data_IF_565817095503
#
_entry.id   IF_565817095503
#
_cell.length_a   1.000
_cell.length_b   1.000
_cell.length_c   1.000
_cell.angle_alpha   90.00
_cell.angle_beta   90.00
_cell.angle_gamma   90.00
#
_symmetry.space_group_name_H-M   'P 1'
#
loop_
_entity.id
_entity.type
_entity.pdbx_description
1 polymer ?
#
# COMPACT_ATOMS: atom_id res chain seq x y z
N UNK A 1 6.11 30.45 -11.28
CA UNK A 1 5.71 29.48 -10.15
C UNK A 1 5.93 28.19 -9.90
N UNK A 2 7.02 27.86 -8.78
CA UNK A 2 7.17 26.68 -8.15
C UNK A 2 6.28 25.71 -8.43
N UNK A 3 6.52 24.71 -9.42
CA UNK A 3 5.69 23.16 -8.74
C UNK A 3 5.63 22.88 -7.63
N UNK A 4 4.00 22.51 -7.52
CA UNK A 4 3.77 21.80 -6.22
C UNK A 4 4.15 20.55 -6.12
N UNK A 5 4.93 20.17 -5.52
CA UNK A 5 5.38 18.34 -5.12
C UNK A 5 4.03 17.93 -4.38
N UNK A 6 4.35 17.07 -5.62
CA UNK A 6 2.71 16.01 -5.65
C UNK A 6 2.42 15.33 -4.74
N UNK A 7 3.43 14.91 -3.38
CA UNK A 7 2.89 15.12 -2.16
C UNK A 7 1.78 15.95 -1.40
N UNK A 8 1.55 17.13 -2.15
CA UNK A 8 0.93 18.32 -1.23
C UNK A 8 -0.92 17.51 -1.46
N UNK A 9 -0.67 16.83 -2.69
CA UNK A 9 -2.22 16.23 -3.02
C UNK A 9 -2.35 15.14 -1.98
N UNK A 10 -1.76 14.91 -1.16
CA UNK A 10 -2.20 14.09 0.49
C UNK A 10 -2.82 15.10 1.66
N UNK A 11 -3.01 16.24 1.44
CA UNK A 11 -2.67 16.66 2.03
C UNK A 11 -4.95 17.05 2.41
N UNK A 12 -4.80 17.23 3.26
CA UNK A 12 -6.64 17.90 3.73
C UNK A 12 -7.36 16.38 4.14
N UNK A 13 -8.64 16.54 3.89
CA UNK A 13 -9.68 15.80 4.52
C UNK A 13 -9.15 14.32 3.81
N UNK A 14 -9.14 13.25 4.49
CA UNK A 14 -9.01 11.66 4.64
C UNK A 14 -10.61 11.30 4.11
N UNK A 15 -11.07 11.32 5.26
CA UNK A 15 -12.94 10.85 5.50
C UNK A 15 -13.62 12.09 6.28
N UNK A 16 -15.01 11.89 6.06
CA UNK A 16 -15.91 13.07 7.39
C UNK A 16 -14.96 12.79 8.82
N UNK A 17 -14.29 14.07 8.92
CA UNK A 17 -14.03 14.78 10.18
C UNK A 17 -12.25 14.47 10.38
N UNK A 18 -11.75 13.24 9.60
CA UNK A 18 -10.57 13.50 9.47
C UNK A 18 -9.69 14.00 8.23
N UNK A 19 -8.60 14.41 8.98
CA UNK A 19 -7.94 14.81 7.63
C UNK A 19 -6.02 14.17 7.77
N UNK A 20 -5.64 14.61 6.69
CA UNK A 20 -3.97 14.10 6.63
C UNK A 20 -3.55 15.29 6.50
N UNK A 21 -2.40 15.68 7.56
CA UNK A 21 -0.80 16.66 6.99
C UNK A 21 0.26 15.61 6.80
N UNK A 22 1.02 16.19 5.60
CA UNK A 22 2.25 15.60 5.21
C UNK A 22 3.58 16.33 6.11
N UNK A 23 4.46 16.32 6.33
CA UNK A 23 5.72 16.44 7.20
C UNK A 23 6.76 15.71 5.98
N UNK A 24 7.46 16.93 5.33
CA UNK A 24 8.65 16.53 4.34
C UNK A 24 10.01 17.02 4.38
N UNK A 25 10.94 16.30 4.44
CA UNK A 25 12.15 16.85 3.80
C UNK A 25 12.71 16.09 2.84
N UNK A 26 13.56 16.92 1.94
CA UNK A 26 14.15 16.76 0.84
C UNK A 26 15.78 15.83 1.42
N UNK A 27 15.79 15.06 0.81
CA UNK A 27 17.42 14.38 0.98
C UNK A 27 18.37 15.19 0.30
N UNK A 28 19.65 14.00 0.39
CA UNK A 28 20.64 14.36 -0.32
C UNK A 28 20.33 14.16 -1.83
N UNK A 29 20.15 13.25 -2.50
CA UNK A 29 19.70 12.80 -3.41
C UNK A 29 18.20 13.86 -4.08
N UNK A 30 18.47 15.26 -4.61
CA UNK A 30 17.54 15.78 -4.96
C UNK A 30 16.16 15.13 -5.61
N UNK A 31 16.40 14.12 -6.11
CA UNK A 31 14.68 13.71 -6.73
C UNK A 31 14.17 13.02 -5.45
N UNK A 32 14.82 12.60 -4.63
CA UNK A 32 14.41 11.88 -3.81
C UNK A 32 13.63 12.75 -2.05
N UNK A 33 12.67 12.36 -1.34
CA UNK A 33 11.52 12.63 -0.29
C UNK A 33 11.89 12.34 0.64
N UNK A 34 12.08 12.05 2.10
CA UNK A 34 11.23 11.67 2.64
C UNK A 34 9.97 12.10 3.52
N UNK A 35 8.97 11.58 3.60
CA UNK A 35 7.68 11.95 4.27
C UNK A 35 7.18 11.23 5.12
N UNK A 36 6.52 11.57 6.04
CA UNK A 36 5.57 11.05 7.41
C UNK A 36 4.29 11.85 6.76
N UNK A 37 3.30 10.82 6.98
CA UNK A 37 2.09 10.94 6.98
C UNK A 37 1.35 11.01 8.41
N UNK A 38 0.59 12.20 8.88
CA UNK A 38 -0.06 12.58 10.10
C UNK A 38 -1.77 12.27 9.93
N UNK A 39 -2.41 11.66 10.54
CA UNK A 39 -4.09 11.44 10.69
C UNK A 39 -4.33 12.91 12.05
N UNK A 40 -5.00 14.03 11.72
CA UNK A 40 -5.65 14.58 12.41
C UNK A 40 -7.15 13.42 12.82
N UNK A 41 -7.66 13.62 13.83
CA UNK A 41 -9.11 13.04 14.51
C UNK A 41 -10.01 14.52 14.14
N UNK A 42 -11.12 13.99 14.83
CA UNK A 42 -12.29 15.21 14.61
C UNK A 42 -12.53 15.76 15.56
N UNK A 43 -11.57 15.74 16.71
CA UNK A 43 -11.35 16.88 17.42
C UNK A 43 -10.61 17.69 17.11
N UNK A 44 -9.76 17.57 15.97
CA UNK A 44 -8.73 18.24 15.22
C UNK A 44 -7.05 17.96 16.31
N UNK A 45 -7.10 16.28 17.16
CA UNK A 45 -6.01 16.10 17.53
C UNK A 45 -5.25 15.04 16.26
N UNK A 46 -4.40 15.57 16.02
CA UNK A 46 -2.85 14.62 15.58
C UNK A 46 -2.81 13.18 16.20
N UNK A 47 -2.51 12.39 15.45
CA UNK A 47 -1.58 11.17 15.57
C UNK A 47 -0.05 11.37 16.32
N UNK A 48 0.27 10.24 17.50
CA UNK A 48 1.42 10.61 18.28
C UNK A 48 2.69 10.50 17.06
N UNK A 49 2.41 9.41 16.42
CA UNK A 49 2.68 8.38 14.98
C UNK A 49 2.42 8.85 13.80
N UNK A 50 3.51 8.71 12.61
CA UNK A 50 2.78 8.46 11.64
C UNK A 50 2.07 7.70 11.03
N UNK A 51 0.80 7.65 10.40
CA UNK A 51 0.32 6.55 9.61
C UNK A 51 1.11 5.67 8.59
N UNK A 52 1.97 6.81 7.28
CA UNK A 52 2.84 6.16 6.91
C UNK A 52 4.53 7.01 6.97
N UNK A 53 4.95 6.72 6.58
CA UNK A 53 6.30 6.86 6.41
C UNK A 53 7.31 6.60 5.20
N UNK A 54 7.86 6.94 4.15
CA UNK A 54 8.95 6.49 3.85
C UNK A 54 9.32 7.30 2.53
N UNK A 55 10.13 6.74 1.64
CA UNK A 55 10.70 7.76 0.49
C UNK A 55 9.51 7.90 -1.11
N UNK A 56 9.86 9.07 -0.94
CA UNK A 56 8.64 9.22 -2.40
C UNK A 56 10.04 9.84 -3.42
N UNK A 57 10.25 9.14 -4.33
CA UNK A 57 11.12 9.26 -5.42
C UNK A 57 10.56 10.14 -7.17
N UNK A 58 10.92 10.60 -7.78
CA UNK A 58 11.04 11.60 -8.99
C UNK A 58 11.49 10.68 -10.32
N UNK A 59 12.02 9.41 -9.55
CA UNK A 59 12.91 8.81 -10.64
C UNK A 59 13.88 9.34 -11.50
N UNK A 60 14.74 8.75 -12.08
CA UNK A 60 15.66 9.38 -13.05
C UNK A 60 14.91 8.45 -14.86
N UNK A 61 14.92 9.87 -15.14
CA UNK A 61 14.33 9.74 -17.00
C UNK A 61 14.98 9.62 -17.76
N UNK A 62 14.96 8.88 -18.83
CA UNK A 62 14.10 8.34 -19.25
C UNK A 62 14.17 6.93 -18.57
N UNK A 63 15.00 6.58 -17.47
CA UNK A 63 15.57 5.36 -17.19
C UNK A 63 14.53 4.89 -16.06
N UNK A 64 14.37 5.22 -15.18
CA UNK A 64 13.92 5.16 -13.58
C UNK A 64 12.61 5.85 -13.37
N UNK A 65 11.46 4.80 -13.65
CA UNK A 65 9.91 5.46 -12.99
C UNK A 65 9.79 6.00 -11.46
N UNK A 66 9.14 7.02 -11.17
CA UNK A 66 9.24 7.05 -9.98
C UNK A 66 8.39 6.53 -9.08
N UNK A 67 8.91 6.56 -7.73
CA UNK A 67 8.17 5.41 -6.85
C UNK A 67 8.03 6.04 -5.44
N UNK A 68 7.06 5.31 -4.15
CA UNK A 68 7.44 5.05 -2.95
C UNK A 68 7.37 4.03 -2.60
N UNK A 69 8.53 4.28 -1.75
CA UNK A 69 8.57 2.48 -0.82
C UNK A 69 8.88 3.72 0.50
N UNK A 70 8.13 2.73 1.53
CA UNK A 70 7.56 2.89 3.02
C UNK A 70 7.32 1.90 3.73
N UNK A 71 6.56 2.34 4.95
CA UNK A 71 6.36 1.37 5.66
C UNK A 71 4.38 2.12 6.27
N UNK A 72 3.94 1.13 6.67
CA UNK A 72 2.64 1.48 7.24
C UNK A 72 2.40 1.51 8.64
N UNK A 73 1.26 2.28 9.33
CA UNK A 73 1.19 1.95 10.65
C UNK A 73 -0.23 1.85 10.79
N UNK A 74 -0.86 0.84 11.30
CA UNK A 74 -2.42 0.65 11.39
C UNK A 74 -2.86 1.21 12.89
N UNK A 75 -2.42 1.28 14.08
CA UNK A 75 -2.20 1.18 15.58
C UNK A 75 -1.50 2.67 15.21
N UNK A 76 -2.64 3.95 15.41
CA UNK A 76 -2.56 5.19 15.70
C UNK A 76 -2.73 5.65 17.25
N UNK A 77 -1.97 6.52 18.08
CA UNK A 77 -2.32 6.88 19.12
C UNK A 77 -2.49 8.67 19.15
N UNK A 78 -3.89 8.86 19.86
CA UNK A 78 -4.45 10.39 19.88
C UNK A 78 -4.49 10.85 21.25
N UNK A 79 -3.15 11.30 21.88
CA UNK A 79 -3.43 11.74 23.31
C UNK A 79 -3.35 10.90 23.84
N UNK A 80 -3.07 9.71 23.78
CA UNK A 80 -3.22 8.07 24.77
C UNK A 80 -4.65 7.44 24.28
N UNK A 81 -5.28 7.74 23.30
CA UNK A 81 -6.63 7.34 22.82
C UNK A 81 -5.65 6.28 22.09
N UNK A 82 -6.13 5.03 21.61
CA UNK A 82 -5.84 4.31 20.80
C UNK A 82 -7.07 4.38 19.12
N UNK A 83 -6.20 3.70 18.26
CA UNK A 83 -7.43 3.19 17.02
C UNK A 83 -6.55 2.92 16.18
N UNK A 84 -7.38 1.88 15.46
CA UNK A 84 -6.89 0.76 14.33
C UNK A 84 -7.69 1.40 13.07
N UNK A 85 -6.50 2.20 12.32
CA UNK A 85 -7.23 2.12 10.55
C UNK A 85 -8.44 1.04 10.04
N UNK A 86 -7.53 -0.15 10.03
CA UNK A 86 -8.37 -0.91 9.41
C UNK A 86 -9.58 -1.94 9.75
N UNK A 87 -9.90 -1.06 11.25
CA UNK A 87 -11.30 -1.04 11.78
C UNK A 87 -12.33 -0.10 11.39
N UNK A 88 -12.16 0.84 10.60
CA UNK A 88 -12.40 1.76 10.11
C UNK A 88 -12.58 2.67 8.62
N UNK A 89 -12.34 1.32 7.96
CA UNK A 89 -11.96 1.97 6.32
C UNK A 89 -11.00 3.11 5.80
N UNK A 90 -10.48 3.84 6.99
CA UNK A 90 -9.72 4.79 6.82
C UNK A 90 -8.10 4.37 6.38
N UNK A 91 -7.73 2.99 6.04
CA UNK A 91 -6.68 2.61 5.50
C UNK A 91 -6.72 2.57 3.75
N UNK A 92 -8.16 2.19 3.77
CA UNK A 92 -8.56 2.55 2.05
C UNK A 92 -8.59 3.55 1.60
N UNK A 93 -9.05 4.75 2.18
CA UNK A 93 -9.35 6.05 1.86
C UNK A 93 -7.59 6.67 1.59
N UNK A 94 -6.91 6.29 2.60
CA UNK A 94 -5.34 6.80 2.74
C UNK A 94 -4.73 6.06 1.46
N UNK A 95 -4.55 4.75 1.31
CA UNK A 95 -4.02 4.21 0.71
C UNK A 95 -4.28 4.75 -1.20
N UNK A 96 -5.94 4.88 -1.65
CA UNK A 96 -6.48 5.48 -2.44
C UNK A 96 -5.63 6.82 -2.81
N UNK A 97 -5.70 7.98 -1.51
CA UNK A 97 -4.65 9.14 -1.52
C UNK A 97 -3.21 8.91 -2.05
N UNK A 98 -2.99 8.02 -1.59
CA UNK A 98 -1.38 7.67 -1.99
C UNK A 98 -1.29 7.21 -3.10
N UNK A 99 -1.76 6.25 -3.67
CA UNK A 99 -1.94 6.01 -4.93
C UNK A 99 -2.30 7.05 -6.34
N UNK A 100 -3.30 8.40 -5.41
CA UNK A 100 -3.67 9.46 -6.41
C UNK A 100 -2.47 10.43 -6.68
N UNK A 101 -1.12 10.16 -5.55
CA UNK A 101 0.15 11.23 -6.12
C UNK A 101 0.92 10.01 -6.74
N UNK A 102 0.91 9.05 -7.10
CA UNK A 102 1.50 8.32 -8.10
C UNK A 102 1.20 8.44 -9.72
N UNK A 103 2.16 8.59 -10.58
CA UNK A 103 1.33 8.26 -12.21
C UNK A 103 1.48 6.94 -12.49
N UNK A 104 0.26 6.78 -13.37
CA UNK A 104 -0.06 5.13 -13.88
C UNK A 104 1.59 4.25 -13.67
N UNK A 105 2.67 4.60 -14.40
CA UNK A 105 3.25 3.84 -14.52
C UNK A 105 4.32 3.54 -13.10
N UNK A 106 4.17 4.52 -12.08
CA UNK A 106 4.94 4.43 -10.80
C UNK A 106 4.59 3.48 -9.79
N UNK A 107 5.66 2.78 -9.60
CA UNK A 107 5.09 1.62 -8.15
C UNK A 107 5.15 2.06 -6.77
N UNK A 108 4.40 1.71 -5.93
CA UNK A 108 4.18 1.66 -4.68
C UNK A 108 4.62 0.18 -3.81
N UNK A 109 5.68 0.59 -3.17
CA UNK A 109 6.02 -0.43 -2.16
C UNK A 109 5.89 -0.28 -1.07
N UNK A 110 5.58 -1.24 -0.67
CA UNK A 110 5.30 -1.25 1.36
C UNK A 110 5.68 -2.60 2.12
N UNK A 111 6.43 -2.11 2.68
CA UNK A 111 7.11 -3.03 4.31
C UNK A 111 6.15 -3.85 4.67
N UNK A 112 6.15 -5.12 4.73
CA UNK A 112 5.26 -6.18 6.13
C UNK A 112 5.87 -6.60 7.18
N UNK A 113 6.89 -6.12 7.23
CA UNK A 113 7.82 -6.22 8.61
C UNK A 113 8.09 -4.88 8.68
N UNK A 114 8.25 -4.69 9.84
CA UNK A 114 8.87 -3.63 11.05
C UNK A 114 9.42 -4.06 11.93
N UNK A 115 10.62 -3.12 12.59
CA UNK A 115 10.93 -3.03 13.54
C UNK A 115 10.48 -2.80 14.71
N UNK A 116 9.37 -2.08 14.72
CA UNK A 116 8.58 -1.22 15.88
C UNK A 116 7.24 -2.45 16.12
N UNK A 117 7.54 -3.28 15.48
CA UNK A 117 5.83 -4.11 15.69
C UNK A 117 4.49 -4.81 14.62
N UNK A 118 4.58 -5.75 14.54
CA UNK A 118 3.82 -5.90 13.51
C UNK A 118 2.38 -5.80 13.97
N UNK A 119 1.68 -4.88 13.60
CA UNK A 119 0.29 -4.88 13.26
C UNK A 119 -1.25 -6.34 12.60
N UNK A 120 -2.06 -6.32 12.63
CA UNK A 120 -2.99 -7.05 12.16
C UNK A 120 -2.52 -7.80 10.99
N UNK A 121 -2.54 -6.43 10.02
CA UNK A 121 -2.83 -6.24 8.57
C UNK A 121 -1.14 -6.67 8.15
N UNK A 122 -0.13 -6.03 8.79
CA UNK A 122 0.79 -6.47 7.98
C UNK A 122 0.98 -8.25 8.56
N UNK A 123 0.92 -8.77 10.27
CA UNK A 123 0.80 -10.06 10.28
C UNK A 123 0.37 -11.19 10.03
N UNK A 124 -1.15 -10.40 9.39
CA UNK A 124 -2.00 -11.55 8.01
C UNK A 124 -1.48 -11.25 6.79
N UNK A 125 -0.74 -10.72 6.37
CA UNK A 125 -0.05 -10.51 4.95
C UNK A 125 0.95 -11.49 4.92
N UNK A 126 2.09 -11.06 6.21
CA UNK A 126 3.59 -11.87 6.12
C UNK A 126 3.15 -13.50 6.68
N UNK A 127 1.98 -14.05 7.23
CA UNK A 127 1.43 -15.66 7.32
C UNK A 127 0.63 -15.84 5.97
N UNK A 128 -0.30 -14.92 4.98
CA UNK A 128 -0.77 -14.96 4.07
C UNK A 128 -0.21 -15.65 2.71
N UNK A 129 0.90 -14.75 2.70
CA UNK A 129 2.30 -15.20 1.87
C UNK A 129 3.00 -16.44 2.00
N UNK A 130 3.18 -17.08 3.23
CA UNK A 130 3.87 -18.22 3.61
C UNK A 130 3.37 -19.28 3.32
N UNK A 131 1.65 -19.23 3.22
CA UNK A 131 0.83 -19.82 3.14
C UNK A 131 -0.01 -20.10 1.41
N UNK A 132 1.09 -19.41 1.13
CA UNK A 132 0.42 -19.11 -0.73
C UNK A 132 -0.80 -18.14 -1.34
N UNK A 133 -0.93 -17.77 -0.91
CA UNK A 133 -2.50 -16.35 -0.77
C UNK A 133 -1.59 -15.46 -1.60
N UNK A 134 -2.31 -14.99 -2.67
CA UNK A 134 -1.79 -14.54 -3.84
C UNK A 134 -1.21 -13.59 -3.26
N UNK A 135 -0.04 -12.02 -3.04
CA UNK A 135 0.48 -11.35 -3.19
C UNK A 135 -1.08 -9.95 -2.89
N UNK A 136 -1.24 -9.62 -3.88
CA UNK A 136 -2.63 -8.92 -4.06
C UNK A 136 -4.12 -9.39 -3.32
N UNK A 137 -3.94 -10.83 -2.99
CA UNK A 137 -5.15 -10.79 -1.91
C UNK A 137 -5.14 -11.06 -0.94
N UNK A 138 -3.65 -10.66 -0.14
CA UNK A 138 -3.33 -10.18 1.07
C UNK A 138 -4.02 -9.12 1.53
N UNK A 139 -4.31 -8.55 2.85
CA UNK A 139 -4.60 -7.49 3.60
C UNK A 139 -4.13 -6.29 3.14
N UNK A 140 -2.63 -6.53 2.98
CA UNK A 140 -1.57 -5.15 2.66
C UNK A 140 -2.19 -5.11 0.99
N UNK A 141 -1.32 -6.19 0.80
CA UNK A 141 -1.63 -6.25 -1.02
C UNK A 141 -3.21 -6.02 -1.70
N UNK A 142 -4.50 -5.90 -1.22
CA UNK A 142 -5.88 -5.29 -1.36
C UNK A 142 -5.69 -3.83 -1.24
N UNK A 143 -4.94 -3.25 -0.23
CA UNK A 143 -4.64 -1.64 0.12
C UNK A 143 -3.90 -1.34 -1.13
N UNK A 144 -3.08 -1.73 -1.75
CA UNK A 144 -2.29 -1.66 -2.60
C UNK A 144 -3.21 -1.29 -3.78
N UNK A 145 -4.02 -2.32 -4.22
CA UNK A 145 -5.24 -2.63 -5.29
C UNK A 145 -5.93 -1.23 -5.13
N UNK A 146 -6.19 -0.75 -3.67
CA UNK A 146 -7.01 0.61 -3.87
C UNK A 146 -6.10 1.79 -4.09
N UNK A 147 -4.70 1.59 -4.13
CA UNK A 147 -4.01 2.13 -4.79
C UNK A 147 -4.05 2.79 -5.61
N UNK A 148 -4.88 1.64 -6.81
CA UNK A 148 -5.12 1.56 -8.55
C UNK A 148 -3.40 0.87 -8.53
N UNK A 149 -3.22 0.46 -8.20
CA UNK A 149 -2.18 -1.56 -8.87
C UNK A 149 -2.84 -2.38 -9.03
N UNK A 150 -3.00 -2.67 -10.08
CA UNK A 150 -3.18 -3.79 -11.08
C UNK A 150 -2.87 -5.31 -10.41
N UNK A 151 -1.36 -4.91 -10.43
CA UNK A 151 -0.45 -6.44 -10.13
C UNK A 151 0.43 -6.20 -9.27
N UNK A 152 0.34 -6.83 -7.82
CA UNK A 152 0.93 -6.77 -6.79
C UNK A 152 2.31 -8.22 -6.88
N UNK A 153 3.83 -7.78 -6.32
CA UNK A 153 4.63 -8.76 -6.14
C UNK A 153 5.16 -8.41 -4.92
N UNK A 154 5.49 -9.71 -4.50
CA UNK A 154 6.12 -10.28 -3.00
C UNK A 154 7.47 -10.12 -3.64
N UNK A 155 8.73 -9.21 -2.99
CA UNK A 155 9.70 -9.24 -2.72
C UNK A 155 9.94 -9.35 -1.32
N UNK A 156 10.43 -10.86 -0.92
CA UNK A 156 11.21 -11.64 -0.03
C UNK A 156 12.65 -12.24 -0.37
N UNK A 157 13.47 -11.84 0.02
CA UNK A 157 14.86 -11.94 0.35
C UNK A 157 15.18 -12.83 1.22
N UNK A 158 15.27 -14.27 1.40
CA UNK A 158 15.61 -15.02 2.78
C UNK A 158 17.54 -14.86 2.95
N UNK A 159 18.01 -14.15 2.48
CA UNK A 159 19.63 -13.79 2.31
C UNK A 159 20.11 -12.49 3.17
N UNK A 160 20.79 -12.78 4.56
CA UNK A 160 21.27 -12.26 4.80
C UNK A 160 21.58 -10.70 5.35
N UNK A 161 20.31 -10.01 5.68
CA UNK A 161 20.33 -8.51 6.24
C UNK A 161 20.97 -7.33 5.45
N UNK A 162 21.62 -7.60 4.16
CA UNK A 162 21.74 -6.19 3.51
C UNK A 162 20.35 -5.75 2.90
N UNK A 163 19.56 -6.35 2.33
CA UNK A 163 18.62 -6.09 1.25
C UNK A 163 17.41 -5.40 1.35
N UNK A 164 17.04 -4.73 2.60
CA UNK A 164 16.42 -4.00 3.18
C UNK A 164 14.92 -4.91 3.59
N UNK A 165 13.85 -4.56 4.41
CA UNK A 165 13.05 -5.29 4.66
C UNK A 165 11.63 -5.61 3.98
N UNK A 166 11.44 -7.35 3.56
CA UNK A 166 10.16 -7.73 3.05
C UNK A 166 9.30 -6.89 3.32
N UNK A 167 8.76 -6.55 1.44
CA UNK A 167 7.67 -6.13 0.55
C UNK A 167 7.03 -6.22 -0.29
N UNK A 168 5.77 -5.71 -0.21
CA UNK A 168 5.13 -5.88 -1.15
C UNK A 168 4.99 -4.58 -2.06
N UNK A 169 5.22 -4.64 -3.31
CA UNK A 169 5.06 -3.95 -4.78
C UNK A 169 4.37 -3.90 -5.51
N UNK A 170 2.67 -2.70 -5.40
CA UNK A 170 2.17 -2.36 -6.73
C UNK A 170 2.83 -2.13 -8.01
N UNK A 171 3.05 -3.15 -8.95
CA UNK A 171 3.79 -2.59 -10.25
C UNK A 171 2.92 -1.42 -10.86
N UNK A 172 3.46 -0.60 -11.39
CA UNK A 172 3.18 0.74 -12.15
C UNK A 172 2.77 0.50 -13.48
N UNK A 173 1.65 0.44 -14.11
CA UNK A 173 1.39 0.40 -15.75
C UNK A 173 1.61 1.03 -16.48
N UNK A 174 2.37 0.42 -17.37
CA UNK A 174 3.58 1.91 -19.00
C UNK A 174 2.42 2.08 -19.80
N UNK A 175 1.66 1.11 -20.25
CA UNK A 175 0.89 1.83 -20.80
C UNK A 175 -0.81 1.09 -21.01
N UNK A 176 -1.80 1.14 -21.88
CA UNK A 176 -3.12 0.35 -21.94
C UNK A 176 -3.19 -1.17 -22.01
N UNK A 177 -1.98 -1.78 -23.05
CA UNK A 177 -1.75 -2.83 -23.42
C UNK A 177 -1.22 -3.83 -22.18
N UNK A 178 -0.26 -2.76 -21.51
CA UNK A 178 0.25 -3.18 -20.11
C UNK A 178 -0.90 -3.57 -19.22
N UNK A 179 -1.79 -2.72 -18.74
CA UNK A 179 -2.84 -3.11 -18.16
C UNK A 179 -3.31 -3.89 -18.35
N UNK A 180 -4.18 -4.10 -19.87
CA UNK A 180 -4.78 -4.98 -19.98
C UNK A 180 -4.17 -6.67 -19.49
N UNK A 181 -2.98 -6.82 -20.25
CA UNK A 181 -2.31 -8.02 -19.56
C UNK A 181 -2.17 -8.44 -18.04
N UNK A 182 -2.12 -7.07 -17.50
CA UNK A 182 -1.72 -7.24 -15.98
C UNK A 182 -3.51 -7.16 -15.77
N UNK A 183 -4.12 -7.05 -15.65
CA UNK A 183 -5.72 -7.65 -15.73
C UNK A 183 -5.61 -9.13 -15.74
N UNK A 184 -5.50 -9.38 -17.14
CA UNK A 184 -5.67 -10.73 -17.22
C UNK A 184 -5.03 -11.43 -16.66
N UNK A 185 -3.67 -11.54 -16.53
CA UNK A 185 -2.66 -12.35 -15.64
C UNK A 185 -3.30 -12.41 -14.05
N UNK A 186 -3.77 -11.29 -13.60
CA UNK A 186 -4.41 -11.11 -11.81
C UNK A 186 -5.15 -11.84 -12.38
N UNK A 187 -6.50 -12.10 -12.83
CA UNK A 187 -7.53 -12.49 -12.72
C UNK A 187 -7.07 -13.98 -13.14
N UNK A 188 -6.26 -14.60 -13.91
CA UNK A 188 -6.29 -16.16 -14.23
C UNK A 188 -5.88 -16.73 -12.48
N UNK A 189 -4.42 -15.79 -11.73
CA UNK A 189 -4.05 -15.86 -10.96
C UNK A 189 -5.14 -15.88 -9.46
N UNK A 190 -5.73 -15.26 -9.40
CA UNK A 190 -6.91 -15.08 -8.32
C UNK A 190 -8.18 -16.19 -8.77
N UNK A 191 -8.55 -16.15 -9.92
CA UNK A 191 -9.04 -17.20 -10.67
C UNK A 191 -8.71 -18.74 -10.24
N UNK A 192 -7.80 -19.38 -10.17
CA UNK A 192 -7.32 -20.24 -9.68
C UNK A 192 -7.10 -20.37 -8.38
N UNK A 193 -6.88 -19.36 -7.67
CA UNK A 193 -6.44 -19.10 -6.05
C UNK A 193 -8.32 -19.87 -5.56
N UNK A 194 -9.14 -18.85 -6.02
CA UNK A 194 -10.59 -19.21 -5.62
C UNK A 194 -10.84 -20.61 -6.29
N UNK A 195 -10.78 -21.34 -6.86
CA UNK A 195 -10.96 -22.92 -6.97
C UNK A 195 -10.30 -23.96 -6.58
N UNK A 196 -8.64 -23.74 -6.37
CA UNK A 196 -7.69 -24.36 -5.43
C UNK A 196 -7.57 -24.30 -3.78
N UNK A 197 -7.80 -23.27 -3.78
CA UNK A 197 -7.34 -22.99 -2.20
C UNK A 197 -5.87 -23.01 -2.15
N UNK A 198 -5.25 -22.44 -1.20
CA UNK A 198 -3.75 -22.58 -1.34
C UNK A 198 -3.40 -22.98 0.48
N UNK A 199 -4.35 -22.10 1.67
CA UNK A 199 -3.87 -21.84 2.54
C UNK A 199 -4.67 -22.97 3.69
N UNK A 200 -3.75 -24.03 4.41
CA UNK A 200 -4.81 -24.59 5.33
C UNK A 200 -5.93 -23.98 6.63
N UNK A 201 -4.58 -22.47 6.49
CA UNK A 201 -5.80 -22.12 7.39
C UNK A 201 -6.62 -21.16 6.89
N UNK A 202 -7.89 -21.21 7.42
CA UNK A 202 -9.30 -20.80 6.79
C UNK A 202 -9.46 -19.36 7.58
N UNK A 203 -9.47 -19.21 8.67
CA UNK A 203 -9.50 -17.45 8.94
C UNK A 203 -8.33 -16.59 8.24
N UNK A 204 -7.32 -17.22 7.38
CA UNK A 204 -6.42 -16.24 6.39
C UNK A 204 -6.95 -16.44 5.19
N UNK A 205 -7.49 -17.78 4.85
CA UNK A 205 -8.19 -18.10 3.42
C UNK A 205 -9.09 -17.55 2.81
N UNK A 206 -10.19 -18.01 3.61
CA UNK A 206 -11.50 -16.92 3.55
C UNK A 206 -11.40 -15.61 3.37
N UNK A 207 -11.46 -14.74 3.96
CA UNK A 207 -11.37 -13.23 3.74
C UNK A 207 -10.26 -13.16 2.57
N UNK A 208 -8.75 -14.03 2.39
CA UNK A 208 -8.34 -13.61 1.00
C UNK A 208 -9.30 -13.67 -0.14
N UNK A 209 -10.00 -14.84 0.00
CA UNK A 209 -11.11 -15.21 -1.03
C UNK A 209 -12.30 -14.48 -1.42
N UNK A 210 -12.31 -13.77 -0.22
CA UNK A 210 -13.58 -12.47 -0.76
C UNK A 210 -12.73 -10.82 -0.92
N UNK A 211 -11.65 -11.11 -1.18
CA UNK A 211 -10.50 -9.52 -1.29
C UNK A 211 -10.68 -10.20 -3.29
N UNK A 212 -10.04 -11.61 -3.34
CA UNK A 212 -9.86 -12.34 -4.76
C UNK A 212 -10.91 -11.55 -5.65
N UNK A 213 -12.23 -12.00 -5.05
CA UNK A 213 -13.89 -11.71 -5.70
C UNK A 213 -13.53 -10.49 -5.30
N UNK A 214 -13.80 -9.37 -4.75
CA UNK A 214 -14.57 -7.85 -4.19
C UNK A 214 -12.59 -7.98 -5.58
N UNK A 215 -11.77 -8.44 -5.96
CA UNK A 215 -10.45 -7.35 -7.07
C UNK A 215 -11.05 -7.75 -8.45
N UNK A 216 -11.87 -9.24 -8.46
CA UNK A 216 -12.02 -9.24 -10.05
C UNK A 216 -13.69 -9.12 -10.67
N UNK A 217 -14.23 -8.73 -9.28
CA UNK A 217 -16.09 -8.02 -9.91
C UNK A 217 -14.94 -6.27 -10.44
N UNK A 218 -14.42 -5.89 -9.61
CA UNK A 218 -13.43 -4.45 -9.76
C UNK A 218 -13.12 -4.26 -11.41
N UNK A 219 -12.28 -5.86 -11.63
CA UNK A 219 -12.01 -5.64 -13.26
C UNK A 219 -12.27 -6.05 -14.17
N UNK A 220 -14.34 -6.41 -13.77
CA UNK A 220 -14.66 -6.71 -15.10
C UNK A 220 -15.97 -5.19 -15.29
N UNK A 221 -15.86 -4.98 -13.97
CA UNK A 221 -16.83 -3.39 -14.20
C UNK A 221 -16.23 -2.09 -14.71
N UNK A 222 -14.70 -2.07 -15.53
CA UNK A 222 -14.12 -0.87 -16.30
C UNK A 222 -13.81 -1.20 -17.49
#
# INVERSE_FOLDING_TARGET
MREMHPLHKLEGELAEGYRIRVARRQLKKAEQNFFQVFITDKNGVESEQPVFEGLYSLGIKPYIDGWIDGHYYEELSFKGRKMNLSETELDFELFRKLGSTLKPSWSLMVAYESFWGKGRTLGETSKGLNCGIPPIATPLGYLIFKAGRLKVKDWYFPEGGNEGMPKLEGIGRVDRKHAVRMKRETSAELGLFLKRGKCEDKELELPAKERARKILKSMKGR
#
